data_IF_371807949930
#
_entry.id   IF_371807949930
#
_cell.length_a   1.000
_cell.length_b   1.000
_cell.length_c   1.000
_cell.angle_alpha   90.00
_cell.angle_beta   90.00
_cell.angle_gamma   90.00
#
_symmetry.space_group_name_H-M   'P 1'
#
loop_
_entity.id
_entity.type
_entity.pdbx_description
1 polymer ?
#
# COMPACT_ATOMS: atom_id res chain seq x y z
N UNK A 1 63.30 -19.91 -7.87
CA UNK A 1 62.54 -18.99 -8.99
C UNK A 1 61.51 -19.26 -9.65
N UNK A 2 60.73 -17.70 -9.62
CA UNK A 2 59.48 -17.93 -10.76
C UNK A 2 58.64 -17.03 -9.85
N UNK A 3 59.01 -15.75 -10.38
CA UNK A 3 58.16 -15.00 -11.69
C UNK A 3 56.75 -14.36 -11.48
N UNK A 4 56.88 -13.31 -11.92
CA UNK A 4 55.43 -12.12 -12.10
C UNK A 4 54.08 -11.80 -11.58
N UNK A 5 53.42 -11.43 -11.75
CA UNK A 5 52.38 -10.96 -11.45
C UNK A 5 51.56 -10.44 -12.65
N UNK A 6 50.26 -10.50 -12.59
CA UNK A 6 49.21 -10.41 -14.31
C UNK A 6 47.78 -10.56 -13.25
N UNK A 7 46.94 -10.01 -13.85
CA UNK A 7 46.35 -8.51 -14.56
C UNK A 7 45.00 -8.05 -14.58
N UNK A 8 44.83 -7.08 -14.57
CA UNK A 8 43.23 -6.68 -14.83
C UNK A 8 41.87 -7.41 -15.49
N UNK A 9 40.83 -7.15 -15.12
CA UNK A 9 39.84 -6.31 -15.91
C UNK A 9 38.74 -7.55 -15.72
N UNK A 10 37.49 -6.89 -16.51
CA UNK A 10 36.39 -7.77 -15.95
C UNK A 10 35.63 -8.47 -17.08
N UNK A 11 34.68 -8.99 -16.48
CA UNK A 11 33.39 -9.58 -17.60
C UNK A 11 32.13 -8.84 -17.31
N UNK A 12 31.83 -8.22 -18.40
CA UNK A 12 30.26 -7.81 -18.43
C UNK A 12 29.38 -8.90 -19.24
N UNK A 13 28.43 -9.42 -18.79
CA UNK A 13 27.70 -9.70 -19.96
C UNK A 13 26.69 -10.09 -19.27
N UNK A 14 24.92 -9.58 -19.72
CA UNK A 14 23.74 -10.02 -19.45
C UNK A 14 23.28 -11.02 -19.82
N UNK A 15 22.20 -12.50 -20.04
CA UNK A 15 21.66 -13.25 -20.72
C UNK A 15 20.50 -12.80 -20.95
N UNK A 16 19.70 -12.23 -22.16
CA UNK A 16 18.66 -12.10 -22.73
C UNK A 16 18.23 -13.02 -23.37
N UNK A 17 16.60 -13.46 -22.96
CA UNK A 17 16.26 -14.34 -23.75
C UNK A 17 15.98 -14.33 -25.45
N UNK A 18 15.58 -14.60 -26.12
CA UNK A 18 15.49 -14.98 -27.69
C UNK A 18 13.85 -14.91 -27.78
N UNK A 19 13.61 -14.35 -28.77
CA UNK A 19 12.36 -14.97 -30.12
C UNK A 19 11.31 -15.56 -29.75
N UNK A 20 10.40 -14.52 -30.59
CA UNK A 20 9.33 -14.95 -31.31
C UNK A 20 9.02 -13.99 -32.37
N UNK A 21 9.10 -13.67 -33.53
CA UNK A 21 8.70 -13.05 -34.87
C UNK A 21 7.39 -14.18 -35.51
N UNK A 22 6.31 -13.46 -35.01
CA UNK A 22 5.43 -14.24 -36.17
C UNK A 22 4.98 -13.47 -37.60
N UNK A 23 5.18 -13.81 -38.79
CA UNK A 23 4.50 -13.30 -39.97
C UNK A 23 3.31 -13.21 -39.60
N UNK A 24 2.89 -11.64 -40.43
CA UNK A 24 1.55 -11.97 -41.37
C UNK A 24 1.94 -10.95 -42.89
N UNK A 25 2.14 -11.33 -43.41
CA UNK A 25 2.51 -11.26 -45.14
C UNK A 25 1.53 -9.61 -45.43
N UNK A 26 2.49 -9.62 -46.68
CA UNK A 26 1.61 -8.48 -47.26
C UNK A 26 0.64 -8.64 -48.62
N UNK A 27 -0.29 -7.48 -48.20
CA UNK A 27 -0.65 -7.98 -49.86
C UNK A 27 -2.24 -6.70 -50.32
N UNK A 28 -1.52 -5.80 -50.90
CA UNK A 28 -2.34 -4.89 -51.43
C UNK A 28 -3.23 -5.77 -52.91
N UNK A 29 -4.14 -5.05 -53.58
CA UNK A 29 -4.68 -3.50 -53.57
C UNK A 29 -6.17 -3.12 -53.55
N UNK A 30 -6.89 -2.25 -54.15
CA UNK A 30 -8.27 -1.69 -54.94
C UNK A 30 -9.29 -1.03 -54.30
N UNK A 31 -9.00 0.20 -54.64
CA UNK A 31 -9.94 1.48 -54.90
C UNK A 31 -11.37 1.11 -55.28
N UNK A 32 -12.42 1.25 -54.19
CA UNK A 32 -13.56 2.42 -54.72
C UNK A 32 -14.29 2.95 -53.86
N UNK A 33 -14.34 4.27 -53.94
CA UNK A 33 -15.31 5.67 -53.70
C UNK A 33 -16.39 5.34 -54.11
N UNK A 34 -17.14 5.68 -53.89
CA UNK A 34 -17.90 6.95 -53.97
C UNK A 34 -18.76 8.23 -52.39
N UNK A 35 -18.33 8.67 -52.73
CA UNK A 35 -20.23 10.27 -52.59
C UNK A 35 -20.39 10.47 -51.44
N UNK A 36 -20.13 11.42 -50.49
CA UNK A 36 -20.62 12.63 -49.18
C UNK A 36 -22.15 12.12 -49.09
N UNK A 37 -22.07 12.52 -47.75
CA UNK A 37 -22.88 13.34 -47.11
C UNK A 37 -22.21 13.82 -45.75
N UNK A 38 -22.28 14.85 -45.14
CA UNK A 38 -21.58 15.03 -43.70
C UNK A 38 -22.69 15.04 -42.70
N UNK A 39 -22.80 14.39 -41.02
CA UNK A 39 -22.91 15.32 -40.29
C UNK A 39 -22.42 14.73 -39.24
N UNK A 40 -21.99 14.93 -37.96
CA UNK A 40 -21.43 14.77 -36.83
C UNK A 40 -20.23 14.11 -36.57
N UNK A 41 -19.47 14.58 -37.12
CA UNK A 41 -17.96 14.35 -35.93
C UNK A 41 -18.36 14.87 -34.88
N UNK A 42 -18.78 14.48 -34.14
CA UNK A 42 -18.25 14.38 -32.10
C UNK A 42 -17.12 14.67 -32.22
N UNK A 43 -16.53 15.34 -32.68
CA UNK A 43 -15.10 15.81 -32.29
C UNK A 43 -14.87 15.40 -30.76
N UNK A 44 -13.68 14.34 -30.68
CA UNK A 44 -13.54 14.49 -28.92
C UNK A 44 -13.17 16.39 -28.64
N UNK A 45 -14.12 16.28 -27.69
CA UNK A 45 -13.56 17.97 -27.82
C UNK A 45 -11.90 18.00 -26.80
N UNK A 46 -10.69 18.18 -27.96
CA UNK A 46 -9.86 18.82 -27.65
C UNK A 46 -9.92 20.02 -26.51
N UNK A 47 -9.86 19.19 -25.37
CA UNK A 47 -9.80 20.35 -24.43
C UNK A 47 -7.96 20.76 -24.03
N UNK A 48 -7.91 21.84 -25.43
CA UNK A 48 -6.90 22.64 -25.59
C UNK A 48 -6.67 23.19 -24.32
N UNK A 49 -6.84 23.14 -23.09
CA UNK A 49 -6.29 23.60 -21.82
C UNK A 49 -4.94 22.71 -21.86
N UNK A 50 -4.09 23.03 -22.35
CA UNK A 50 -2.59 23.20 -21.85
C UNK A 50 -2.68 22.26 -20.77
N UNK A 51 -1.96 20.93 -20.33
CA UNK A 51 -2.10 20.27 -19.48
C UNK A 51 -0.90 20.94 -18.85
N UNK A 52 -0.50 21.27 -17.66
CA UNK A 52 0.47 22.34 -17.06
C UNK A 52 1.21 21.15 -16.65
N UNK A 53 1.21 19.65 -16.76
CA UNK A 53 2.51 18.40 -16.29
C UNK A 53 3.04 18.45 -17.64
N UNK A 54 2.42 19.06 -18.83
CA UNK A 54 2.47 18.01 -20.18
C UNK A 54 3.98 18.86 -20.78
N UNK A 55 3.94 20.02 -20.18
CA UNK A 55 5.09 20.96 -20.61
C UNK A 55 6.34 20.64 -19.35
N UNK A 56 6.42 19.79 -18.32
CA UNK A 56 6.99 19.61 -17.55
C UNK A 56 7.57 18.18 -17.83
N UNK A 57 7.21 17.29 -18.38
CA UNK A 57 7.72 16.09 -18.59
C UNK A 57 8.18 16.27 -20.42
N UNK A 58 9.03 15.14 -20.80
CA UNK A 58 9.45 15.02 -22.23
C UNK A 58 8.47 14.47 -22.88
N UNK A 59 8.03 15.29 -24.04
CA UNK A 59 7.10 15.05 -24.84
C UNK A 59 6.60 13.88 -25.24
N UNK A 60 7.45 12.80 -25.29
CA UNK A 60 6.87 11.38 -25.90
C UNK A 60 6.44 10.52 -24.32
N UNK A 61 6.37 11.21 -23.25
CA UNK A 61 5.58 10.72 -22.27
C UNK A 61 4.65 11.45 -21.78
N UNK A 62 4.16 12.33 -22.83
CA UNK A 62 2.72 13.10 -22.93
C UNK A 62 1.48 11.89 -23.52
N UNK A 63 1.91 11.30 -24.07
CA UNK A 63 0.35 10.74 -24.32
C UNK A 63 0.37 9.44 -23.50
N UNK A 64 1.54 8.52 -22.75
CA UNK A 64 1.76 7.42 -22.05
C UNK A 64 1.23 8.21 -20.72
N UNK A 65 1.57 8.74 -20.07
CA UNK A 65 0.60 9.37 -18.56
C UNK A 65 -0.70 10.29 -18.78
N UNK A 66 -0.99 10.80 -20.17
CA UNK A 66 -2.84 10.92 -20.52
C UNK A 66 -3.53 9.71 -20.44
N UNK A 67 -2.69 8.69 -20.90
CA UNK A 67 -3.10 7.31 -21.15
C UNK A 67 -3.51 6.70 -19.70
N UNK A 68 -2.22 6.71 -18.93
CA UNK A 68 -2.10 6.24 -17.54
C UNK A 68 -3.34 7.01 -16.44
N UNK A 69 -3.39 8.19 -16.72
CA UNK A 69 -4.59 9.06 -15.78
C UNK A 69 -6.11 8.33 -15.77
N UNK A 70 -6.33 8.09 -17.52
CA UNK A 70 -7.46 7.62 -17.53
C UNK A 70 -7.59 6.44 -17.37
N UNK A 71 -6.42 5.06 -17.33
CA UNK A 71 -6.51 4.04 -16.31
C UNK A 71 -6.65 4.02 -14.62
N UNK A 72 -6.02 4.59 -14.36
CA UNK A 72 -5.95 4.89 -12.75
C UNK A 72 -7.35 5.31 -12.51
N UNK A 73 -8.12 6.46 -12.81
CA UNK A 73 -9.22 6.68 -12.91
C UNK A 73 -10.07 5.40 -12.90
N UNK A 74 -10.29 4.08 -13.36
CA UNK A 74 -10.53 3.07 -13.38
C UNK A 74 -9.90 1.87 -12.32
N UNK A 75 -9.30 2.39 -11.78
CA UNK A 75 -8.26 1.18 -11.12
C UNK A 75 -8.76 0.72 -10.03
N UNK A 76 -8.73 -0.98 -9.68
CA UNK A 76 -9.52 -1.26 -8.88
C UNK A 76 -8.47 -1.20 -7.59
N UNK A 77 -9.39 -1.00 -6.55
CA UNK A 77 -8.54 -1.09 -4.99
C UNK A 77 -7.89 -2.00 -4.82
N UNK A 78 -6.76 -1.68 -4.80
CA UNK A 78 -5.37 -2.53 -4.58
C UNK A 78 -5.24 -3.91 -3.53
N UNK A 79 -5.85 -5.27 -3.80
CA UNK A 79 -5.77 -5.96 -2.47
C UNK A 79 -4.42 -5.77 -1.93
N UNK A 80 -4.63 -6.76 -0.08
CA UNK A 80 -3.60 -6.77 0.59
C UNK A 80 -2.64 -6.89 -0.01
N UNK A 81 -1.22 -6.27 0.17
CA UNK A 81 0.06 -6.84 -0.37
C UNK A 81 0.63 -8.11 0.52
N UNK A 82 1.01 -9.07 -0.71
CA UNK A 82 1.84 -10.41 -0.27
C UNK A 82 3.02 -10.36 0.68
N UNK A 83 3.31 -11.00 1.13
CA UNK A 83 4.34 -10.77 2.36
C UNK A 83 6.00 -10.84 1.87
N UNK A 84 6.08 -11.31 0.55
CA UNK A 84 7.62 -11.39 -0.10
C UNK A 84 7.59 -9.60 -0.13
N UNK A 85 6.56 -9.09 -1.04
CA UNK A 85 6.60 -7.48 -1.14
C UNK A 85 6.64 -7.17 0.24
N UNK A 86 6.16 -7.15 1.34
CA UNK A 86 6.21 -6.39 2.50
C UNK A 86 7.67 -6.73 3.23
N UNK A 87 8.06 -7.49 3.02
CA UNK A 87 9.65 -8.48 3.70
C UNK A 87 10.77 -7.04 2.83
N UNK A 88 10.19 -6.58 1.54
CA UNK A 88 11.10 -5.39 1.19
C UNK A 88 11.27 -4.32 1.43
N UNK A 89 10.07 -3.99 2.11
CA UNK A 89 9.53 -2.73 2.72
C UNK A 89 10.79 -2.20 4.13
N UNK A 90 10.70 -1.12 4.02
CA UNK A 90 11.43 -0.54 5.08
C UNK A 90 10.50 -1.06 6.71
N UNK A 91 11.01 -1.36 7.68
CA UNK A 91 10.57 -1.87 9.11
C UNK A 91 9.68 -1.23 9.76
N UNK A 92 9.36 0.37 9.80
CA UNK A 92 8.37 1.26 9.84
C UNK A 92 7.30 1.26 8.93
N UNK A 93 7.06 0.57 7.87
CA UNK A 93 6.36 0.44 6.67
C UNK A 93 5.45 -0.79 6.82
N UNK A 94 6.23 -1.93 7.15
CA UNK A 94 5.98 -3.50 7.73
C UNK A 94 5.06 -3.39 8.97
N UNK A 95 5.32 -2.49 10.12
CA UNK A 95 4.91 -2.58 11.18
C UNK A 95 3.02 -1.66 11.12
N UNK A 96 3.45 -0.39 10.39
CA UNK A 96 2.06 0.29 10.24
C UNK A 96 1.33 -0.38 9.62
N UNK A 97 1.30 -1.17 8.55
CA UNK A 97 0.65 -2.01 7.46
C UNK A 97 -0.03 -3.19 8.08
N UNK A 98 0.70 -4.16 8.80
CA UNK A 98 0.45 -5.11 9.81
C UNK A 98 0.52 -5.22 10.99
N UNK A 99 0.81 -4.08 11.63
CA UNK A 99 0.66 -4.09 13.43
C UNK A 99 -1.07 -3.89 13.58
N UNK A 100 -1.86 -4.45 13.75
CA UNK A 100 -2.64 -4.29 14.90
C UNK A 100 -2.31 -3.81 15.99
N UNK A 101 -2.18 -2.21 15.92
CA UNK A 101 -2.01 -2.10 17.20
C UNK A 101 -3.15 -2.62 18.57
N UNK A 102 -2.14 -1.88 20.09
CA UNK A 102 -3.13 -2.38 20.81
C UNK A 102 -4.39 -1.90 21.09
N UNK A 103 -5.42 -2.94 20.86
CA UNK A 103 -7.21 -2.37 20.50
C UNK A 103 -7.46 -1.94 21.81
N UNK A 104 -7.43 -0.34 21.28
CA UNK A 104 -8.08 0.93 21.79
C UNK A 104 -9.38 0.66 22.68
N UNK A 105 -10.44 -0.42 21.89
CA UNK A 105 -11.46 -0.56 22.08
C UNK A 105 -11.83 -1.75 22.74
N UNK A 106 -12.58 -2.05 23.78
CA UNK A 106 -12.28 -3.36 24.74
C UNK A 106 -14.01 -4.19 23.96
N UNK A 107 -15.17 -3.39 23.53
CA UNK A 107 -16.16 -3.75 22.48
C UNK A 107 -14.93 -4.55 21.75
N UNK A 108 -14.51 -4.20 20.29
CA UNK A 108 -13.88 -4.67 19.26
C UNK A 108 -12.44 -5.65 19.75
N UNK A 109 -11.88 -5.68 20.93
CA UNK A 109 -10.59 -6.87 21.20
C UNK A 109 -11.66 -7.88 21.56
N UNK A 110 -12.47 -7.82 22.16
CA UNK A 110 -13.85 -8.80 22.83
C UNK A 110 -14.69 -9.62 21.58
N UNK A 111 -15.00 -8.93 20.79
CA UNK A 111 -15.44 -9.07 19.52
C UNK A 111 -14.37 -10.06 18.89
N UNK A 112 -13.22 -9.70 18.29
CA UNK A 112 -12.52 -10.36 18.01
C UNK A 112 -12.07 -11.94 18.69
N UNK A 113 -12.07 -11.98 20.19
CA UNK A 113 -11.90 -12.53 20.36
C UNK A 113 -12.70 -13.86 20.33
N UNK A 114 -14.00 -13.40 20.40
CA UNK A 114 -15.27 -14.34 20.17
C UNK A 114 -14.98 -15.23 18.89
N UNK A 115 -14.71 -14.37 17.83
CA UNK A 115 -14.46 -14.78 16.33
C UNK A 115 -13.39 -15.67 16.24
N UNK A 116 -12.50 -15.37 17.41
CA UNK A 116 -11.28 -16.43 16.81
C UNK A 116 -11.73 -17.55 17.94
N UNK A 117 -12.29 -17.52 18.73
CA UNK A 117 -12.29 -18.78 19.84
C UNK A 117 -13.79 -19.60 19.55
N UNK A 118 -14.56 -18.82 18.72
CA UNK A 118 -15.76 -19.63 18.11
C UNK A 118 -17.21 -18.98 19.48
N UNK A 119 -16.88 -18.43 20.57
CA UNK A 119 -17.28 -18.23 21.75
C UNK A 119 -18.82 -17.00 21.05
N UNK A 120 -20.00 -17.62 21.30
CA UNK A 120 -21.17 -16.88 21.34
C UNK A 120 -21.58 -16.38 22.52
N UNK A 121 -22.13 -15.12 22.25
CA UNK A 121 -22.69 -14.89 23.68
C UNK A 121 -23.91 -15.23 24.14
N UNK A 122 -24.41 -15.42 25.52
CA UNK A 122 -26.00 -15.67 25.63
C UNK A 122 -26.77 -14.87 25.72
N UNK A 123 -26.08 -13.26 25.68
CA UNK A 123 -27.22 -12.27 25.23
C UNK A 123 -26.94 -11.93 24.05
N UNK A 124 -27.81 -10.78 23.31
CA UNK A 124 -27.29 -10.76 21.90
C UNK A 124 -25.89 -9.33 21.95
N UNK A 125 -25.41 -9.97 20.56
CA UNK A 125 -23.76 -9.18 20.10
C UNK A 125 -23.92 -8.05 20.66
N UNK A 126 -25.36 -7.16 20.49
CA UNK A 126 -25.69 -6.06 20.29
C UNK A 126 -25.77 -5.24 21.78
N UNK A 127 -26.54 -6.24 22.97
CA UNK A 127 -26.32 -6.08 24.07
C UNK A 127 -24.88 -6.05 24.83
N UNK A 128 -24.13 -6.95 24.49
CA UNK A 128 -22.52 -7.23 25.55
C UNK A 128 -22.07 -6.39 24.39
N UNK A 129 -21.70 -5.70 23.27
CA UNK A 129 -21.54 -4.54 22.67
C UNK A 129 -21.77 -3.06 23.24
N UNK A 130 -22.82 -3.06 23.49
CA UNK A 130 -23.09 -1.24 24.75
C UNK A 130 -22.86 -1.75 25.90
N UNK A 131 -22.58 -3.07 26.37
CA UNK A 131 -22.12 -3.07 28.19
C UNK A 131 -20.85 -2.56 27.87
N UNK A 132 -19.73 -3.00 26.85
CA UNK A 132 -18.65 -3.21 27.04
C UNK A 132 -18.27 -1.86 26.26
N UNK A 133 -18.94 -1.17 25.77
CA UNK A 133 -18.77 0.57 25.39
C UNK A 133 -18.99 1.76 26.73
N UNK A 134 -19.60 0.93 27.89
CA UNK A 134 -19.90 2.03 28.76
C UNK A 134 -18.69 2.35 29.04
N UNK A 135 -18.43 3.70 29.11
CA UNK A 135 -17.81 4.71 29.35
C UNK A 135 -16.49 4.20 30.94
N UNK A 136 -17.54 3.14 32.33
CA UNK A 136 -16.78 3.32 33.15
C UNK A 136 -15.87 2.10 33.11
N UNK A 137 -16.28 0.76 32.00
CA UNK A 137 -15.67 -0.29 31.56
C UNK A 137 -14.28 -0.12 30.50
N UNK A 138 -14.62 0.71 29.94
CA UNK A 138 -13.78 1.61 28.75
C UNK A 138 -12.49 2.48 29.42
N UNK A 139 -12.67 3.26 30.71
CA UNK A 139 -11.72 3.98 31.55
C UNK A 139 -11.23 2.63 32.38
N UNK A 140 -11.44 1.44 32.96
CA UNK A 140 -10.72 0.64 33.75
C UNK A 140 -10.01 -0.36 32.54
N UNK A 141 -10.64 -0.24 31.49
CA UNK A 141 -9.82 -1.03 30.10
C UNK A 141 -8.95 -0.12 29.78
N UNK A 142 -8.63 0.86 29.36
CA UNK A 142 -7.93 1.87 29.39
C UNK A 142 -6.14 1.72 30.45
N UNK A 143 -7.18 1.92 31.91
CA UNK A 143 -6.05 2.02 32.66
C UNK A 143 -4.96 0.92 32.79
N UNK A 144 -5.76 -0.03 33.04
CA UNK A 144 -5.16 -1.32 32.97
C UNK A 144 -4.19 -1.36 31.83
N UNK A 145 -4.52 -1.32 30.70
CA UNK A 145 -3.58 -1.16 29.32
C UNK A 145 -2.55 -0.32 29.55
N UNK A 146 -2.63 0.88 30.19
CA UNK A 146 -1.21 1.92 30.76
C UNK A 146 -0.28 1.05 31.71
N UNK A 147 -1.01 0.28 33.15
CA UNK A 147 -0.56 -0.51 33.81
C UNK A 147 0.43 -1.33 33.14
N UNK A 148 -0.27 -2.38 32.42
CA UNK A 148 0.73 -3.62 31.92
C UNK A 148 1.64 -3.11 31.00
N UNK A 149 1.24 -1.85 30.19
CA UNK A 149 2.48 -1.27 29.11
C UNK A 149 3.55 -0.88 30.41
N UNK A 150 3.29 -0.02 31.23
CA UNK A 150 3.83 0.45 32.41
C UNK A 150 5.00 -0.39 32.72
N UNK A 151 4.69 -1.50 33.23
CA UNK A 151 5.31 -2.89 33.87
C UNK A 151 6.05 -3.49 32.71
N UNK A 152 5.85 -3.63 31.66
CA UNK A 152 6.04 -3.71 30.83
C UNK A 152 8.08 -3.32 30.31
N UNK A 153 7.36 -2.27 30.14
CA UNK A 153 8.75 -1.10 30.01
C UNK A 153 9.39 -0.81 31.42
N UNK A 154 8.78 -1.57 32.59
CA UNK A 154 9.93 -1.68 33.43
C UNK A 154 10.81 -2.70 33.56
N UNK A 155 10.19 -3.96 33.40
CA UNK A 155 10.85 -5.14 32.85
C UNK A 155 12.16 -5.14 31.96
N UNK A 156 11.92 -4.22 30.86
CA UNK A 156 12.55 -4.27 29.69
C UNK A 156 13.88 -3.78 30.18
N UNK A 157 15.03 -4.10 29.87
CA UNK A 157 15.94 -3.89 30.31
C UNK A 157 16.77 -2.74 29.13
N UNK A 158 16.39 -2.98 28.12
CA UNK A 158 16.65 -2.37 26.51
C UNK A 158 15.97 -1.05 26.96
N UNK A 159 14.60 -0.64 27.45
CA UNK A 159 14.11 0.66 27.75
C UNK A 159 14.70 1.97 28.35
N UNK A 160 14.95 2.92 27.73
CA UNK A 160 15.19 4.26 28.54
C UNK A 160 14.66 5.38 28.08
N UNK A 161 14.24 6.16 28.86
CA UNK A 161 14.00 6.83 28.69
C UNK A 161 14.17 8.53 27.48
N UNK A 162 15.73 8.24 28.22
CA UNK A 162 16.61 8.70 27.26
C UNK A 162 16.55 8.62 25.41
N UNK A 163 16.60 7.11 25.35
CA UNK A 163 16.38 6.77 23.98
C UNK A 163 14.88 6.61 23.76
N UNK A 164 13.96 6.81 23.94
CA UNK A 164 12.66 6.84 24.00
C UNK A 164 11.60 8.14 24.85
N UNK A 165 11.87 9.04 24.51
CA UNK A 165 11.25 10.64 25.03
C UNK A 165 9.95 10.70 25.11
N UNK A 166 9.26 10.19 24.02
CA UNK A 166 7.67 10.46 24.38
C UNK A 166 7.00 9.69 24.85
N UNK A 167 7.86 8.35 25.04
CA UNK A 167 6.63 7.26 26.23
C UNK A 167 6.19 7.91 27.24
N UNK A 168 6.67 8.58 28.07
CA UNK A 168 6.13 9.18 29.29
C UNK A 168 4.53 10.08 28.77
N UNK A 169 4.82 10.45 27.45
CA UNK A 169 3.51 11.19 26.96
C UNK A 169 2.29 10.32 26.75
N UNK A 170 2.57 8.93 25.87
CA UNK A 170 1.57 8.13 25.95
C UNK A 170 0.81 7.72 27.51
N UNK A 171 0.58 7.80 28.21
CA UNK A 171 -0.22 7.85 29.52
C UNK A 171 -0.47 8.89 30.03
N UNK A 172 0.08 10.25 29.96
CA UNK A 172 -0.61 11.37 30.21
C UNK A 172 -1.58 11.57 29.17
N UNK A 173 -3.09 11.07 29.89
CA UNK A 173 -4.19 11.61 28.51
C UNK A 173 -3.96 12.80 28.19
N UNK A 174 -4.62 12.92 26.69
CA UNK A 174 -4.82 14.05 26.34
C UNK A 174 -5.69 14.85 26.86
N UNK A 175 -5.59 15.90 27.29
CA UNK A 175 -6.33 17.29 28.09
C UNK A 175 -8.02 16.98 26.98
#
# INVERSE_FOLDING_TARGET
METSPADAQPCASSPAPATTVEEVLFLPPQSSAPALCPDSEVAPSEEAGSEPWAAAVPPEWVPVIRQDIQSQRKMKQQPPLSDAYLSGMPAKRRKTMQGEGPHLSLSEAVNRAMRYTGAKPETSAESLRRELDSSEVQVRYRDQLCQDIQKILQDNESYSPQRFPNTPRAFQGDP
#
